data_IF_680426156636
#
_entry.id   IF_680426156636
#
_cell.length_a   1.000
_cell.length_b   1.000
_cell.length_c   1.000
_cell.angle_alpha   90.00
_cell.angle_beta   90.00
_cell.angle_gamma   90.00
#
_symmetry.space_group_name_H-M   'P 1'
#
loop_
_entity.id
_entity.type
_entity.pdbx_description
1 polymer ?
#
# COMPACT_ATOMS: atom_id res chain seq x y z
N UNK A 1 -29.08 8.89 -21.60
CA UNK A 1 -29.55 7.60 -22.24
C UNK A 1 -28.47 7.53 -23.63
N UNK A 2 -27.31 6.43 -24.04
CA UNK A 2 -27.01 5.33 -23.88
C UNK A 2 -25.50 5.31 -23.39
N UNK A 3 -24.91 4.73 -22.55
CA UNK A 3 -25.24 3.09 -22.31
C UNK A 3 -24.69 2.21 -22.82
N UNK A 4 -23.24 2.24 -22.70
CA UNK A 4 -22.38 0.93 -23.00
C UNK A 4 -20.85 1.03 -22.34
N UNK A 5 -20.90 0.24 -20.71
CA UNK A 5 -19.89 -0.18 -20.30
C UNK A 5 -19.06 -1.24 -21.24
N UNK A 6 -18.35 -0.93 -22.11
CA UNK A 6 -17.69 -2.31 -22.08
C UNK A 6 -16.29 -2.78 -21.26
N UNK A 7 -16.77 -3.69 -20.18
CA UNK A 7 -15.96 -4.25 -19.61
C UNK A 7 -15.77 -5.35 -20.50
N UNK A 8 -14.37 -5.57 -21.05
CA UNK A 8 -13.97 -6.70 -21.86
C UNK A 8 -12.44 -6.76 -21.24
N UNK A 9 -12.48 -8.12 -19.95
CA UNK A 9 -11.50 -8.83 -20.03
C UNK A 9 -10.50 -8.77 -21.31
N UNK A 10 -9.63 -8.40 -21.67
CA UNK A 10 -8.73 -8.26 -22.97
C UNK A 10 -7.93 -9.41 -22.82
N UNK A 11 -7.70 -10.14 -22.93
CA UNK A 11 -6.77 -11.88 -22.92
C UNK A 11 -5.17 -11.03 -22.68
N UNK A 12 -4.60 -11.62 -21.83
CA UNK A 12 -3.00 -11.56 -21.63
C UNK A 12 -2.48 -11.57 -22.62
N UNK A 13 -1.93 -11.11 -23.34
CA UNK A 13 -1.19 -11.89 -24.82
C UNK A 13 0.08 -10.78 -24.44
N UNK A 14 1.61 -11.13 -24.65
CA UNK A 14 3.00 -10.95 -24.73
C UNK A 14 2.95 -9.62 -24.09
N UNK A 15 3.22 -9.45 -22.50
CA UNK A 15 4.00 -8.72 -21.39
C UNK A 15 5.59 -9.11 -21.69
N UNK A 16 6.25 -8.43 -22.23
CA UNK A 16 7.98 -8.27 -22.07
C UNK A 16 7.87 -7.48 -20.65
N UNK A 17 8.54 -8.57 -19.73
CA UNK A 17 8.50 -7.97 -18.21
C UNK A 17 10.24 -7.63 -18.25
N UNK A 18 10.30 -5.96 -17.92
CA UNK A 18 11.33 -5.78 -17.80
C UNK A 18 12.28 -5.85 -16.53
N UNK A 19 13.85 -6.23 -16.43
CA UNK A 19 14.67 -6.40 -15.44
C UNK A 19 14.12 -6.42 -13.95
N UNK A 20 13.86 -7.31 -13.00
CA UNK A 20 13.27 -7.15 -11.81
C UNK A 20 14.09 -6.01 -10.79
N UNK A 21 13.73 -4.80 -10.77
CA UNK A 21 13.96 -3.68 -9.65
C UNK A 21 13.47 -3.75 -8.16
N UNK A 22 14.03 -4.38 -6.85
CA UNK A 22 13.62 -4.75 -6.03
C UNK A 22 13.48 -3.43 -5.40
N UNK A 23 12.17 -3.61 -4.08
CA UNK A 23 12.88 -2.30 -2.88
C UNK A 23 12.19 -3.21 -1.82
N UNK A 24 13.17 -2.57 -0.78
CA UNK A 24 12.25 -2.96 0.44
C UNK A 24 11.57 -2.25 1.01
N UNK A 25 10.35 -3.17 2.06
CA UNK A 25 8.95 -2.37 2.53
C UNK A 25 9.03 -3.10 4.14
N UNK A 26 9.27 -1.92 5.14
CA UNK A 26 9.02 -2.03 6.15
C UNK A 26 7.93 -3.29 6.39
N UNK A 27 7.79 -4.10 7.32
CA UNK A 27 6.41 -4.96 7.59
C UNK A 27 6.64 -4.80 9.57
N UNK A 28 5.63 -6.23 9.62
CA UNK A 28 5.61 -5.95 10.97
C UNK A 28 6.97 -6.91 11.63
N UNK A 29 7.13 -6.49 12.78
CA UNK A 29 8.44 -7.26 13.64
C UNK A 29 8.45 -8.43 13.96
N UNK A 30 9.03 -9.78 13.93
CA UNK A 30 8.67 -10.95 13.85
C UNK A 30 9.75 -11.21 15.43
N UNK A 31 8.99 -11.87 16.58
CA UNK A 31 10.15 -11.46 18.01
C UNK A 31 10.96 -10.24 18.32
N UNK A 32 10.31 -9.50 17.96
CA UNK A 32 10.78 -8.08 18.33
C UNK A 32 12.12 -7.14 17.36
N UNK A 33 12.12 -8.12 16.39
CA UNK A 33 13.45 -7.57 15.53
C UNK A 33 12.42 -7.12 14.09
N UNK A 34 12.82 -6.13 13.59
CA UNK A 34 12.48 -5.26 12.31
C UNK A 34 12.42 -6.23 11.35
N UNK A 35 11.43 -6.07 10.52
CA UNK A 35 11.27 -6.67 9.51
C UNK A 35 10.97 -6.45 8.16
N UNK A 36 11.97 -6.21 6.92
CA UNK A 36 11.89 -5.51 5.29
C UNK A 36 11.86 -7.15 4.54
N UNK A 37 10.41 -6.79 3.79
CA UNK A 37 10.06 -7.68 2.66
C UNK A 37 10.90 -6.99 1.43
N UNK A 38 11.67 -8.02 0.80
CA UNK A 38 12.02 -7.43 -0.71
C UNK A 38 11.06 -7.63 -1.63
N UNK A 39 10.75 -7.21 -2.07
CA UNK A 39 9.65 -6.94 -3.60
C UNK A 39 9.77 -6.72 -4.81
N UNK A 40 9.56 -7.51 -5.20
CA UNK A 40 9.93 -7.11 -7.02
C UNK A 40 8.98 -5.69 -7.64
N UNK A 41 10.01 -5.31 -8.57
CA UNK A 41 8.60 -4.21 -8.82
C UNK A 41 8.27 -4.10 -10.44
N UNK A 42 7.30 -5.27 -10.43
CA UNK A 42 7.04 -5.95 -11.82
C UNK A 42 6.66 -4.91 -12.99
N UNK A 43 6.84 -4.76 -14.04
CA UNK A 43 6.83 -3.65 -14.51
C UNK A 43 5.91 -4.35 -16.02
N UNK A 44 4.79 -3.90 -16.72
CA UNK A 44 4.16 -4.85 -17.64
C UNK A 44 3.77 -3.49 -18.65
N UNK A 45 4.65 -3.89 -19.93
CA UNK A 45 4.49 -3.19 -21.30
C UNK A 45 3.40 -3.28 -21.84
N UNK A 46 2.35 -2.90 -22.04
CA UNK A 46 1.61 -2.82 -23.01
C UNK A 46 1.94 -2.57 -24.61
N UNK A 47 1.68 -3.36 -25.18
CA UNK A 47 2.01 -3.41 -26.91
C UNK A 47 1.25 -2.58 -27.64
N UNK A 48 -0.06 -2.66 -27.22
CA UNK A 48 -1.25 -1.58 -27.63
C UNK A 48 -1.31 -0.60 -27.93
N UNK A 49 -1.30 0.16 -26.43
CA UNK A 49 -1.07 1.29 -26.30
C UNK A 49 0.00 2.11 -25.86
N UNK A 50 0.86 1.23 -26.13
CA UNK A 50 2.84 1.58 -25.92
C UNK A 50 2.82 2.27 -24.41
N UNK A 51 1.78 2.32 -23.56
CA UNK A 51 2.54 1.93 -22.58
C UNK A 51 2.52 1.23 -21.15
N UNK A 52 3.28 1.37 -19.82
CA UNK A 52 3.54 0.69 -19.12
C UNK A 52 2.74 0.74 -17.92
N UNK A 53 2.59 -0.19 -17.30
CA UNK A 53 1.49 -0.41 -16.02
C UNK A 53 2.43 -1.61 -15.02
N UNK A 54 2.23 -0.74 -13.83
CA UNK A 54 3.19 -1.32 -12.66
C UNK A 54 2.01 -2.30 -11.78
N UNK A 55 2.70 -3.38 -11.68
CA UNK A 55 1.65 -4.60 -10.81
C UNK A 55 1.44 -4.19 -9.33
N UNK A 56 -0.18 -3.73 -9.49
CA UNK A 56 -0.56 -3.32 -7.97
C UNK A 56 -0.44 -4.20 -7.15
N UNK A 57 -0.04 -4.20 -5.74
CA UNK A 57 0.20 -5.62 -4.39
C UNK A 57 -1.24 -4.86 -3.77
N UNK A 58 -1.56 -6.31 -3.57
CA UNK A 58 -2.78 -5.84 -2.62
C UNK A 58 -2.94 -5.41 -0.99
N UNK A 59 -1.48 -6.38 -0.47
CA UNK A 59 -1.27 -5.81 1.03
C UNK A 59 -0.34 -4.66 1.08
N UNK A 60 -0.16 -3.61 -0.53
CA UNK A 60 0.58 -2.69 -0.45
C UNK A 60 0.22 -1.29 -1.27
N UNK A 61 -0.14 -0.01 -0.99
CA UNK A 61 -0.60 0.94 -1.97
C UNK A 61 1.11 1.44 -2.44
N UNK A 62 0.74 1.37 -3.71
CA UNK A 62 1.75 2.20 -4.70
C UNK A 62 2.60 3.40 -3.93
N UNK A 63 4.41 2.96 -4.15
CA UNK A 63 4.95 4.33 -3.59
C UNK A 63 5.02 4.26 -2.11
N UNK A 64 4.37 3.64 -1.34
CA UNK A 64 4.98 3.30 -0.03
C UNK A 64 5.67 2.84 0.52
N UNK A 65 6.45 3.02 1.56
CA UNK A 65 7.62 2.17 2.12
C UNK A 65 7.20 1.20 3.32
N UNK A 66 5.77 0.74 3.43
CA UNK A 66 5.11 0.14 4.46
C UNK A 66 4.18 -0.88 3.98
N UNK A 67 3.88 -2.37 4.40
CA UNK A 67 2.79 -2.88 4.56
C UNK A 67 1.41 -2.52 4.78
N UNK A 68 0.75 -2.69 4.02
CA UNK A 68 -0.92 -2.19 4.63
C UNK A 68 -1.14 -2.53 6.31
N UNK A 69 -0.67 -3.94 6.41
CA UNK A 69 -0.92 -4.69 8.26
C UNK A 69 0.35 -3.72 8.66
N UNK A 70 1.44 -3.26 8.24
CA UNK A 70 2.15 -2.30 9.29
C UNK A 70 1.80 -0.74 10.01
N UNK A 71 1.05 -0.03 8.39
CA UNK A 71 0.44 0.69 9.03
C UNK A 71 -0.80 1.00 10.01
N UNK A 72 -1.52 -0.72 9.84
CA UNK A 72 -2.77 -0.30 10.55
C UNK A 72 -2.13 -0.66 11.92
N UNK A 73 -1.35 -1.76 12.15
CA UNK A 73 -0.79 -1.67 13.38
C UNK A 73 -0.21 -0.38 14.00
N UNK A 74 0.40 0.35 13.30
CA UNK A 74 1.05 1.80 14.12
C UNK A 74 -0.37 2.79 14.19
N UNK A 75 -1.83 2.62 13.52
CA UNK A 75 -2.75 3.28 13.49
C UNK A 75 -3.60 2.97 15.02
N UNK A 76 -3.70 1.29 15.12
CA UNK A 76 -4.16 0.93 16.16
C UNK A 76 -3.13 0.91 17.72
N UNK A 77 -2.02 1.31 17.50
CA UNK A 77 -1.11 1.72 18.38
C UNK A 77 -1.08 3.01 19.27
N UNK A 78 -1.16 4.09 18.03
CA UNK A 78 -1.78 5.55 18.08
C UNK A 78 -2.82 5.78 19.25
N UNK A 79 -3.99 4.72 18.90
CA UNK A 79 -5.03 4.97 20.12
C UNK A 79 -5.05 4.72 21.53
N UNK A 80 -3.65 3.82 21.65
CA UNK A 80 -3.70 3.75 23.15
C UNK A 80 -2.59 4.42 24.13
N UNK A 81 -1.32 4.55 22.91
CA UNK A 81 -0.14 5.44 23.30
C UNK A 81 0.20 6.90 22.50
N UNK A 82 0.81 7.47 23.24
CA UNK A 82 1.18 8.78 22.58
C UNK A 82 2.12 8.65 21.30
N UNK A 83 1.42 9.46 20.40
CA UNK A 83 2.83 9.27 19.05
C UNK A 83 4.15 9.17 19.35
N UNK A 84 5.12 9.88 20.60
CA UNK A 84 6.45 9.78 20.52
C UNK A 84 6.47 8.49 20.97
N UNK A 85 5.86 7.78 22.14
CA UNK A 85 6.14 7.05 22.55
C UNK A 85 6.21 5.80 21.03
N UNK A 86 4.86 5.40 20.14
CA UNK A 86 4.85 5.03 19.37
C UNK A 86 6.04 4.68 18.41
N UNK A 87 6.68 6.12 18.15
CA UNK A 87 7.72 6.71 17.54
C UNK A 87 9.01 5.68 17.75
N UNK A 88 9.09 6.00 18.79
CA UNK A 88 10.25 5.64 19.88
C UNK A 88 10.40 4.02 19.85
N UNK A 89 9.53 3.30 19.67
CA UNK A 89 9.06 1.57 20.39
C UNK A 89 9.47 1.28 18.94
N UNK A 90 9.08 2.09 17.87
CA UNK A 90 9.12 1.36 15.81
C UNK A 90 10.51 1.83 15.51
N UNK A 91 11.07 2.82 16.15
CA UNK A 91 12.13 3.58 15.42
C UNK A 91 12.04 4.34 14.14
N UNK A 92 10.72 4.96 13.72
CA UNK A 92 10.23 5.58 13.00
C UNK A 92 10.00 7.35 13.17
N UNK A 93 9.96 8.09 12.86
CA UNK A 93 9.92 9.34 12.70
C UNK A 93 8.70 10.06 13.45
N UNK A 94 8.40 10.75 14.34
CA UNK A 94 6.80 10.80 15.30
C UNK A 94 5.60 11.33 13.62
N UNK A 95 5.90 12.23 13.03
CA UNK A 95 5.43 12.60 11.48
C UNK A 95 5.11 11.44 10.49
N UNK A 96 6.10 10.56 10.68
CA UNK A 96 5.49 9.07 9.31
C UNK A 96 4.51 8.67 10.40
N UNK A 97 4.01 8.84 11.71
CA UNK A 97 3.37 7.66 12.76
C UNK A 97 2.26 8.64 12.53
N UNK A 98 2.20 10.25 12.23
CA UNK A 98 0.70 10.65 12.97
C UNK A 98 0.38 10.98 10.91
N UNK A 99 1.35 10.62 10.20
CA UNK A 99 0.83 10.01 8.56
C UNK A 99 0.42 9.34 8.29
N UNK A 100 0.66 8.34 8.95
CA UNK A 100 0.06 6.80 8.83
C UNK A 100 -1.34 6.88 9.48
N UNK A 101 -1.76 7.70 10.45
CA UNK A 101 -2.70 7.70 11.13
C UNK A 101 -3.43 8.14 10.90
N UNK A 102 -3.38 9.59 10.60
CA UNK A 102 -4.46 10.68 9.68
C UNK A 102 -5.00 9.82 8.43
N UNK A 103 -3.50 8.89 7.39
CA UNK A 103 -4.32 8.30 6.29
C UNK A 103 -5.44 7.04 6.59
N UNK A 104 -5.23 6.80 7.71
CA UNK A 104 -5.50 5.53 7.95
C UNK A 104 -7.59 6.23 8.52
N UNK A 105 -7.18 6.99 9.50
CA UNK A 105 -8.38 7.45 10.07
C UNK A 105 -9.68 8.38 8.66
N UNK A 106 -8.72 9.01 7.73
CA UNK A 106 -9.46 9.45 6.55
C UNK A 106 -10.30 8.18 5.89
N UNK A 107 -9.38 7.43 5.49
CA UNK A 107 -10.11 5.64 4.95
C UNK A 107 -10.64 5.32 5.17
N UNK A 108 -10.83 5.31 6.74
CA UNK A 108 -12.16 4.80 7.56
C UNK A 108 -13.21 5.71 8.06
N UNK A 109 -13.01 6.79 7.68
CA UNK A 109 -14.52 8.03 7.82
C UNK A 109 -14.77 8.04 6.20
N UNK A 110 -14.30 7.62 4.97
CA UNK A 110 -14.74 7.68 3.67
C UNK A 110 -15.47 5.99 3.99
N UNK A 111 -15.00 5.11 4.50
CA UNK A 111 -15.93 3.86 4.66
C UNK A 111 -16.77 3.96 5.36
N UNK A 112 -17.21 4.50 6.39
CA UNK A 112 -18.10 4.81 6.97
C UNK A 112 -19.61 5.76 6.73
N UNK A 113 -18.83 7.02 6.04
CA UNK A 113 -19.84 7.75 5.29
C UNK A 113 -20.17 6.69 4.53
N UNK A 114 -20.33 5.90 3.34
CA UNK A 114 -20.36 5.27 2.46
C UNK A 114 -21.39 4.05 2.60
N UNK A 115 -21.48 3.19 3.92
CA UNK A 115 -22.26 2.50 4.61
C UNK A 115 -23.50 2.89 5.33
N UNK A 116 -23.58 4.40 5.64
CA UNK A 116 -24.49 5.05 6.22
C UNK A 116 -25.54 5.40 5.05
N UNK A 117 -25.47 5.33 3.36
CA UNK A 117 -26.09 5.70 2.66
C UNK A 117 -27.33 4.42 2.32
#
# INVERSE_FOLDING_TARGET
MKGRFAHIAKPIRMISIKLAQFFFVRDLAICGQEVYLQVPRRQFYCHHCSRYSTERLEWMEMGRKYTQRYELYIYEQVKQLATEQVSRNEGISAKEVQGIFHRISRRKKKIGAILTV
#
